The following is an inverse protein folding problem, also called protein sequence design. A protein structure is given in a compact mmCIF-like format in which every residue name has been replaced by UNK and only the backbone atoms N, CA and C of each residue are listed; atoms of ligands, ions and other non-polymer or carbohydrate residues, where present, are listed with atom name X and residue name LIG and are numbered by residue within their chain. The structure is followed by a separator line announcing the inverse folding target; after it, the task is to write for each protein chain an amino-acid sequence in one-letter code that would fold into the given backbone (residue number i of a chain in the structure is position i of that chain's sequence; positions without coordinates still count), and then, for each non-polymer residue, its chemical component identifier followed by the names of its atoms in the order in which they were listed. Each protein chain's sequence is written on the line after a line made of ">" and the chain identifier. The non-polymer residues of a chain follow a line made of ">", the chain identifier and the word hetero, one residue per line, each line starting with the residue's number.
data_IF_945420971752
#
_entry.id   IF_945420971752
#
_cell.length_a   1.000
_cell.length_b   1.000
_cell.length_c   1.000
_cell.angle_alpha   90.00
_cell.angle_beta   90.00
_cell.angle_gamma   90.00
#
_symmetry.space_group_name_H-M   'P 1'
#
loop_
_entity.id
_entity.type
_entity.pdbx_description
1 polymer ?
#
# COMPACT_ATOMS: atom_id res chain seq x y z
N UNK A 1 8.74 -30.20 -40.13
CA UNK A 1 9.53 -30.77 -39.99
C UNK A 1 9.68 -31.89 -40.74
N UNK A 2 9.66 -32.16 -42.07
CA UNK A 2 10.20 -33.31 -43.05
C UNK A 2 10.97 -32.62 -43.68
N UNK A 3 11.81 -31.51 -43.60
CA UNK A 3 12.88 -31.12 -44.45
C UNK A 3 14.21 -30.72 -43.26
N UNK A 4 14.11 -31.26 -41.81
CA UNK A 4 15.42 -31.03 -41.13
C UNK A 4 16.27 -32.60 -41.79
N UNK A 5 17.34 -32.85 -42.44
CA UNK A 5 17.69 -33.91 -42.77
C UNK A 5 18.95 -34.31 -41.73
N UNK A 6 18.90 -33.92 -40.17
CA UNK A 6 19.51 -34.36 -39.51
C UNK A 6 19.18 -34.28 -38.16
N UNK A 7 18.86 -35.55 -37.59
CA UNK A 7 18.61 -35.95 -35.95
C UNK A 7 18.75 -34.44 -35.26
N UNK A 8 20.00 -34.37 -35.33
CA UNK A 8 20.45 -32.81 -34.50
C UNK A 8 19.92 -31.91 -34.69
N UNK A 9 19.84 -31.81 -35.69
CA UNK A 9 19.03 -30.13 -35.79
C UNK A 9 17.66 -30.14 -35.58
N UNK A 10 16.64 -31.41 -35.47
CA UNK A 10 15.50 -31.15 -35.28
C UNK A 10 15.67 -30.92 -33.89
N UNK A 11 16.54 -31.77 -33.21
CA UNK A 11 16.93 -32.33 -31.72
C UNK A 11 17.49 -30.43 -31.34
N UNK A 12 18.22 -29.85 -32.06
CA UNK A 12 18.72 -28.23 -31.88
C UNK A 12 17.67 -27.46 -31.15
N UNK A 13 16.69 -27.61 -32.50
CA UNK A 13 15.64 -26.91 -32.39
C UNK A 13 14.71 -26.88 -31.37
N UNK A 14 14.24 -28.24 -30.98
CA UNK A 14 13.29 -28.78 -29.98
C UNK A 14 13.74 -28.15 -28.48
N UNK A 15 14.99 -28.18 -28.81
CA UNK A 15 15.57 -27.57 -27.37
C UNK A 15 15.71 -26.22 -27.38
N UNK A 16 15.73 -25.51 -28.29
CA UNK A 16 15.68 -24.14 -28.57
C UNK A 16 14.63 -23.41 -28.43
N UNK A 17 13.38 -24.32 -28.44
CA UNK A 17 11.67 -23.52 -28.84
C UNK A 17 11.32 -24.14 -27.34
N UNK A 18 12.05 -25.41 -26.61
CA UNK A 18 11.70 -25.48 -25.25
C UNK A 18 12.48 -24.47 -24.49
N UNK A 19 13.88 -24.23 -24.51
CA UNK A 19 14.22 -23.09 -23.97
C UNK A 19 13.66 -21.45 -23.74
N UNK A 20 13.20 -21.29 -25.13
CA UNK A 20 12.62 -19.68 -25.36
C UNK A 20 11.34 -19.95 -24.26
N UNK A 21 10.33 -20.90 -24.79
CA UNK A 21 8.84 -21.07 -23.75
C UNK A 21 9.16 -21.25 -22.23
N UNK A 22 10.21 -21.75 -22.34
CA UNK A 22 10.08 -22.54 -20.57
C UNK A 22 10.90 -20.99 -20.07
N UNK A 23 11.70 -19.81 -20.76
CA UNK A 23 12.33 -18.69 -20.12
C UNK A 23 11.45 -18.22 -20.51
N UNK A 24 10.23 -17.81 -21.05
CA UNK A 24 9.31 -16.97 -21.71
C UNK A 24 8.36 -17.11 -20.10
N UNK A 25 8.12 -18.13 -19.57
CA UNK A 25 7.30 -18.91 -18.57
C UNK A 25 7.52 -18.44 -17.29
N UNK A 26 8.60 -18.91 -17.13
CA UNK A 26 9.27 -18.43 -15.92
C UNK A 26 9.89 -17.07 -15.68
N UNK A 27 10.13 -16.51 -16.29
CA UNK A 27 10.04 -15.09 -16.27
C UNK A 27 8.83 -14.24 -15.81
N UNK A 28 7.68 -14.41 -16.42
CA UNK A 28 5.97 -14.21 -16.31
C UNK A 28 5.92 -14.77 -15.23
N UNK A 29 6.25 -15.82 -14.52
CA UNK A 29 5.87 -15.97 -13.43
C UNK A 29 6.62 -15.61 -12.18
N UNK A 30 7.73 -15.29 -12.76
CA UNK A 30 8.90 -14.46 -11.55
C UNK A 30 8.84 -12.91 -11.77
N UNK A 31 8.18 -12.14 -12.56
CA UNK A 31 7.28 -11.16 -13.09
C UNK A 31 6.18 -11.02 -11.87
N UNK A 32 5.13 -12.21 -12.47
CA UNK A 32 4.21 -12.10 -11.22
C UNK A 32 4.07 -11.96 -9.75
N UNK A 33 5.20 -13.40 -9.51
CA UNK A 33 5.47 -13.09 -7.90
C UNK A 33 6.18 -11.68 -7.12
N UNK A 34 6.83 -11.27 -8.14
CA UNK A 34 7.74 -10.29 -7.61
C UNK A 34 6.88 -8.98 -7.73
N UNK A 35 5.61 -8.49 -8.68
CA UNK A 35 5.25 -7.05 -8.88
C UNK A 35 3.22 -7.55 -8.31
N UNK A 36 3.74 -8.52 -7.48
CA UNK A 36 2.26 -8.99 -6.88
C UNK A 36 1.27 -8.05 -6.89
N UNK A 37 1.00 -7.15 -7.24
CA UNK A 37 0.30 -6.10 -7.98
C UNK A 37 -0.59 -6.42 -9.33
N UNK A 38 -1.79 -7.52 -8.88
CA UNK A 38 -2.90 -7.75 -9.81
C UNK A 38 -2.63 -7.26 -11.25
N UNK A 39 -2.32 -5.70 -11.21
CA UNK A 39 -2.47 -5.08 -12.57
C UNK A 39 -1.00 -4.83 -13.11
N UNK A 40 -0.42 -4.88 -12.18
CA UNK A 40 1.54 -4.29 -12.41
C UNK A 40 1.79 -5.61 -13.46
N UNK A 41 1.95 -6.70 -12.77
CA UNK A 41 2.28 -7.51 -13.46
C UNK A 41 1.54 -8.11 -14.63
N UNK A 42 -0.05 -8.18 -14.99
CA UNK A 42 -0.64 -8.88 -15.94
C UNK A 42 -0.18 -8.11 -17.12
N UNK A 43 -0.09 -6.14 -17.32
CA UNK A 43 0.15 -5.21 -18.41
C UNK A 43 1.81 -5.64 -18.81
N UNK A 44 2.65 -5.41 -17.99
CA UNK A 44 4.11 -5.89 -18.05
C UNK A 44 4.00 -7.18 -18.88
N UNK A 45 4.03 -8.63 -18.39
CA UNK A 45 3.92 -9.87 -18.72
C UNK A 45 3.00 -10.47 -19.90
N UNK A 46 1.94 -9.55 -20.07
CA UNK A 46 1.06 -10.05 -21.42
C UNK A 46 1.94 -9.59 -22.94
N UNK A 47 2.72 -8.44 -22.77
CA UNK A 47 3.72 -8.05 -24.09
C UNK A 47 5.06 -9.11 -24.43
N UNK A 48 5.46 -9.18 -23.12
CA UNK A 48 6.21 -10.61 -22.74
C UNK A 48 6.17 -11.47 -23.06
N UNK A 49 5.24 -12.43 -23.00
CA UNK A 49 4.54 -13.74 -23.06
C UNK A 49 4.35 -13.88 -24.40
N UNK A 50 3.15 -12.69 -25.38
CA UNK A 50 2.86 -12.77 -26.30
C UNK A 50 3.96 -12.69 -27.28
N UNK A 51 4.90 -12.29 -26.70
CA UNK A 51 6.71 -11.86 -27.84
C UNK A 51 7.42 -13.20 -27.89
N UNK A 52 7.51 -13.29 -26.60
CA UNK A 52 8.37 -14.97 -26.41
C UNK A 52 7.36 -16.04 -27.17
N UNK A 53 6.11 -16.40 -27.36
CA UNK A 53 5.18 -17.18 -28.07
C UNK A 53 5.53 -16.60 -29.39
N UNK A 54 5.55 -15.32 -29.95
CA UNK A 54 5.61 -15.02 -31.04
C UNK A 54 7.05 -15.61 -31.83
N UNK A 55 8.33 -15.17 -31.11
CA UNK A 55 9.22 -15.35 -31.36
C UNK A 55 9.51 -16.98 -31.44
N UNK A 56 9.31 -18.05 -30.89
CA UNK A 56 9.19 -18.94 -30.81
C UNK A 56 8.37 -19.73 -32.03
N UNK A 57 7.53 -19.40 -32.13
CA UNK A 57 6.68 -19.90 -33.67
C UNK A 57 7.13 -19.00 -34.95
N UNK A 58 7.53 -18.09 -34.94
CA UNK A 58 8.51 -17.18 -36.15
C UNK A 58 9.87 -18.16 -36.55
N UNK A 59 10.40 -18.12 -35.09
CA UNK A 59 11.85 -18.55 -35.21
C UNK A 59 11.54 -20.56 -36.00
N UNK A 60 10.76 -20.99 -35.15
CA UNK A 60 10.23 -22.68 -35.58
C UNK A 60 10.05 -22.65 -37.18
N UNK A 61 9.10 -21.74 -37.72
CA UNK A 61 8.56 -21.54 -38.89
C UNK A 61 10.02 -21.09 -39.86
N UNK A 62 11.16 -20.04 -39.80
CA UNK A 62 11.66 -19.64 -40.02
C UNK A 62 12.93 -21.22 -40.38
N UNK A 63 13.21 -21.86 -39.34
CA UNK A 63 14.07 -22.88 -39.59
C UNK A 63 13.69 -24.26 -40.13
N UNK A 64 11.95 -24.29 -40.38
CA UNK A 64 11.72 -24.88 -41.25
C UNK A 64 11.30 -24.74 -42.71
N UNK A 65 11.53 -23.72 -42.80
CA UNK A 65 11.41 -22.80 -44.30
C UNK A 65 12.63 -22.59 -44.99
N UNK A 66 14.08 -22.28 -43.51
CA UNK A 66 15.39 -21.95 -44.06
C UNK A 66 15.82 -23.20 -45.05
N UNK A 67 15.41 -24.06 -44.78
CA UNK A 67 15.82 -25.46 -46.30
C UNK A 67 15.27 -25.38 -47.71
N UNK A 68 13.81 -24.88 -47.81
CA UNK A 68 13.37 -24.44 -48.87
C UNK A 68 14.28 -23.39 -49.72
N UNK A 69 14.43 -22.47 -48.73
CA UNK A 69 14.93 -20.77 -49.41
C UNK A 69 16.66 -21.56 -50.64
N UNK A 70 16.99 -22.88 -50.46
CA UNK A 70 17.92 -22.79 -51.54
C UNK A 70 17.73 -23.01 -53.32
N UNK A 71 16.57 -22.44 -53.12
CA UNK A 71 16.37 -21.85 -54.56
C UNK A 71 15.96 -20.42 -54.82
N UNK A 72 15.72 -19.73 -56.12
CA UNK A 72 16.26 -19.10 -56.66
C UNK A 72 15.00 -17.34 -55.37
N UNK A 73 15.44 -16.78 -55.13
CA UNK A 73 15.01 -15.18 -54.41
C UNK A 73 13.90 -14.56 -55.45
N UNK A 74 12.84 -15.03 -55.45
CA UNK A 74 11.60 -14.39 -56.59
C UNK A 74 11.15 -13.59 -55.91
N UNK A 75 10.27 -12.78 -56.57
CA UNK A 75 9.79 -11.34 -55.81
C UNK A 75 8.23 -12.25 -54.94
N UNK A 76 7.65 -13.03 -55.60
CA UNK A 76 6.73 -13.89 -54.89
C UNK A 76 6.73 -14.72 -53.56
N UNK A 77 8.16 -14.96 -53.99
CA UNK A 77 8.68 -15.54 -52.42
C UNK A 77 8.80 -14.80 -51.51
N UNK A 78 9.82 -13.26 -51.36
CA UNK A 78 9.39 -12.23 -50.75
C UNK A 78 7.87 -11.75 -50.39
N UNK A 79 7.25 -11.91 -50.88
CA UNK A 79 5.97 -10.86 -50.67
C UNK A 79 5.13 -12.32 -49.85
N UNK A 80 5.28 -13.18 -50.32
CA UNK A 80 5.14 -14.52 -48.89
C UNK A 80 5.31 -14.07 -47.70
N UNK A 81 6.38 -14.01 -47.49
CA UNK A 81 7.24 -13.84 -46.15
C UNK A 81 6.98 -12.49 -45.51
N UNK A 82 6.50 -11.29 -46.08
CA UNK A 82 5.89 -10.23 -45.49
C UNK A 82 5.38 -10.48 -44.47
N UNK A 83 4.19 -11.36 -44.27
CA UNK A 83 3.56 -11.36 -42.66
C UNK A 83 4.61 -12.42 -41.86
N UNK A 84 5.50 -12.95 -42.05
CA UNK A 84 6.30 -13.67 -41.44
C UNK A 84 7.54 -12.13 -40.70
N UNK A 85 7.89 -11.48 -41.50
CA UNK A 85 8.81 -11.03 -41.46
C UNK A 85 7.99 -9.27 -40.23
N UNK A 86 6.30 -9.04 -40.72
CA UNK A 86 5.92 -8.48 -39.99
C UNK A 86 5.68 -8.90 -38.42
N UNK A 87 5.32 -9.97 -38.04
CA UNK A 87 5.55 -10.59 -36.91
C UNK A 87 6.70 -11.09 -36.34
N UNK A 88 7.40 -11.00 -36.71
CA UNK A 88 9.30 -11.32 -36.22
C UNK A 88 9.01 -9.63 -35.81
N UNK A 89 9.46 -8.50 -36.56
CA UNK A 89 9.04 -7.57 -36.64
C UNK A 89 8.73 -7.15 -34.95
N UNK A 90 7.28 -7.13 -35.12
CA UNK A 90 6.35 -6.76 -34.07
C UNK A 90 7.00 -7.56 -32.77
N UNK A 91 7.49 -8.94 -33.06
CA UNK A 91 7.92 -9.57 -31.65
C UNK A 91 8.67 -8.98 -30.85
N UNK A 92 9.84 -8.37 -32.01
CA UNK A 92 11.06 -7.64 -31.82
C UNK A 92 10.97 -6.70 -31.11
N UNK A 93 9.69 -6.14 -31.52
CA UNK A 93 9.66 -4.29 -30.88
C UNK A 93 8.95 -4.69 -29.36
N UNK A 94 8.02 -5.74 -29.24
CA UNK A 94 7.60 -6.27 -28.33
C UNK A 94 8.31 -6.83 -27.22
N UNK A 95 9.72 -7.62 -27.44
CA UNK A 95 10.50 -8.06 -26.50
C UNK A 95 11.44 -7.23 -26.35
N UNK A 96 12.15 -6.62 -27.29
CA UNK A 96 13.55 -5.65 -26.77
C UNK A 96 13.47 -5.15 -25.49
N UNK A 97 12.45 -4.33 -25.24
CA UNK A 97 12.70 -3.29 -23.83
C UNK A 97 12.52 -4.70 -22.88
N UNK A 98 12.11 -5.67 -22.78
CA UNK A 98 12.09 -6.26 -21.81
C UNK A 98 13.77 -7.12 -21.78
N UNK A 99 14.28 -7.68 -22.86
CA UNK A 99 15.67 -8.17 -23.05
C UNK A 99 17.10 -6.60 -22.56
N UNK A 100 16.40 -5.74 -23.25
CA UNK A 100 16.94 -4.69 -22.60
C UNK A 100 17.30 -4.55 -20.97
N UNK A 101 16.06 -4.81 -20.28
CA UNK A 101 15.65 -4.43 -18.88
C UNK A 101 16.90 -5.68 -18.24
N UNK A 102 16.38 -6.79 -19.01
CA UNK A 102 17.30 -8.16 -18.14
C UNK A 102 18.65 -7.89 -18.50
N UNK A 103 19.20 -7.32 -19.40
CA UNK A 103 20.81 -7.13 -19.92
C UNK A 103 21.36 -6.31 -18.47
N UNK A 104 19.94 -5.39 -18.29
CA UNK A 104 20.86 -4.56 -16.75
C UNK A 104 21.41 -3.22 -17.80
N UNK A 105 20.80 -3.25 -19.10
CA UNK A 105 20.90 -1.85 -19.47
C UNK A 105 20.16 -0.82 -19.45
N UNK A 106 19.00 -0.96 -18.61
CA UNK A 106 18.35 0.49 -18.09
C UNK A 106 18.88 0.50 -16.56
N UNK A 107 18.63 1.63 -16.61
CA UNK A 107 19.02 2.19 -15.17
C UNK A 107 17.97 1.58 -13.80
N UNK A 108 18.70 1.19 -12.56
CA UNK A 108 17.74 0.74 -11.57
C UNK A 108 17.60 1.78 -10.74
N UNK A 109 16.58 1.42 -10.03
CA UNK A 109 15.48 2.37 -8.99
C UNK A 109 16.62 2.51 -7.79
N UNK A 110 16.20 3.62 -6.93
CA UNK A 110 17.22 4.03 -5.86
C UNK A 110 17.29 2.86 -5.16
N UNK A 111 18.60 2.45 -4.61
CA UNK A 111 18.36 1.77 -3.45
C UNK A 111 17.94 2.51 -2.04
N UNK A 112 17.93 1.24 -1.20
CA UNK A 112 17.18 1.65 0.06
C UNK A 112 17.99 2.75 0.82
N UNK A 113 17.43 3.58 1.56
CA UNK A 113 17.67 4.68 2.16
C UNK A 113 19.37 3.69 3.54
N UNK A 114 20.52 4.57 3.34
CA UNK A 114 21.43 3.72 4.22
C UNK A 114 21.27 4.21 5.38
N UNK A 115 21.15 5.00 6.03
CA UNK A 115 20.56 5.64 7.42
C UNK A 115 19.33 6.34 7.02
N UNK A 116 19.22 7.50 8.40
CA UNK A 116 17.81 8.15 8.67
C UNK A 116 16.76 7.09 8.22
N UNK A 117 15.25 8.05 7.99
CA UNK A 117 14.66 7.48 7.79
C UNK A 117 13.80 6.48 6.61
N UNK A 118 12.87 5.58 6.49
CA UNK A 118 13.44 4.62 5.69
C UNK A 118 14.63 3.56 5.68
N UNK A 119 15.64 3.53 6.29
CA UNK A 119 16.60 2.76 6.43
C UNK A 119 16.43 1.55 6.85
N UNK A 120 17.30 0.51 6.48
CA UNK A 120 16.85 -0.89 7.66
C UNK A 120 17.32 -1.01 9.37
N UNK A 121 18.10 0.13 9.58
CA UNK A 121 17.71 0.29 11.02
C UNK A 121 17.46 1.09 11.70
N UNK A 122 16.45 0.26 13.04
CA UNK A 122 15.20 0.88 13.16
C UNK A 122 15.99 1.00 15.24
N UNK A 123 15.27 2.00 15.47
CA UNK A 123 16.01 1.81 17.04
C UNK A 123 15.87 0.98 18.10
N UNK A 124 14.67 0.24 17.69
CA UNK A 124 14.07 -0.48 18.67
C UNK A 124 13.99 -2.34 17.92
N UNK A 125 14.66 -3.46 18.23
CA UNK A 125 13.94 -4.97 17.95
C UNK A 125 12.34 -4.29 18.34
N UNK A 126 11.77 -5.24 17.48
CA UNK A 126 10.33 -5.27 18.14
C UNK A 126 9.80 -7.30 17.83
N UNK A 127 8.68 -7.16 19.05
CA UNK A 127 8.58 -8.74 19.08
C UNK A 127 6.89 -8.51 18.70
N UNK A 128 6.43 -9.40 18.54
CA UNK A 128 4.98 -9.52 18.00
C UNK A 128 3.68 -10.49 18.82
N UNK A 129 2.65 -10.53 19.23
CA UNK A 129 2.01 -10.71 19.61
C UNK A 129 0.55 -10.91 19.13
N UNK A 130 -0.06 -11.70 19.50
CA UNK A 130 -1.71 -11.65 18.89
C UNK A 130 -2.37 -12.51 20.34
N UNK A 131 -3.68 -11.90 20.08
CA UNK A 131 -4.80 -12.69 20.55
C UNK A 131 -6.08 -12.76 19.69
N UNK A 132 -6.98 -13.64 20.26
CA UNK A 132 -7.86 -13.84 19.28
C UNK A 132 -9.51 -13.54 19.99
N UNK A 133 -10.05 -11.98 20.17
CA UNK A 133 -11.10 -11.08 21.00
C UNK A 133 -12.35 -12.24 20.97
N UNK A 134 -12.91 -12.89 22.17
CA UNK A 134 -14.17 -13.54 21.85
C UNK A 134 -15.60 -11.72 21.44
N UNK A 135 -15.52 -11.60 20.30
CA UNK A 135 -16.53 -11.14 19.96
C UNK A 135 -18.11 -11.48 20.34
N UNK A 136 -18.98 -10.34 20.88
CA UNK A 136 -20.05 -10.76 21.17
C UNK A 136 -21.06 -11.11 20.18
N UNK A 137 -22.00 -11.92 20.45
CA UNK A 137 -22.88 -12.65 19.64
C UNK A 137 -23.88 -11.78 18.63
N UNK A 138 -23.91 -10.71 19.18
CA UNK A 138 -24.25 -9.49 18.59
C UNK A 138 -23.46 -8.57 17.54
N UNK A 139 -22.62 -8.93 17.28
CA UNK A 139 -21.32 -8.86 16.72
C UNK A 139 -21.15 -9.99 15.25
N UNK A 140 -21.40 -10.57 16.16
CA UNK A 140 -20.93 -12.13 15.27
C UNK A 140 -22.52 -12.74 14.32
N UNK A 141 -23.41 -12.23 14.79
CA UNK A 141 -24.83 -12.69 14.28
C UNK A 141 -25.05 -12.09 12.43
N UNK A 142 -23.53 -11.35 11.91
CA UNK A 142 -24.10 -10.46 10.46
C UNK A 142 -23.43 -11.48 9.86
N UNK A 143 -22.06 -12.36 10.61
CA UNK A 143 -21.02 -12.78 9.95
C UNK A 143 -21.62 -14.55 8.84
N UNK A 144 -20.98 -14.08 7.46
CA UNK A 144 -21.35 -15.37 6.61
C UNK A 144 -20.59 -16.17 7.36
N UNK A 145 -20.45 -18.05 6.52
CA UNK A 145 -20.01 -18.91 6.49
C UNK A 145 -18.58 -18.76 6.34
N UNK A 146 -17.94 -17.97 5.57
CA UNK A 146 -16.81 -17.48 5.17
C UNK A 146 -16.13 -17.18 6.92
N UNK A 147 -16.77 -15.26 7.24
CA UNK A 147 -16.61 -14.89 8.48
C UNK A 147 -16.16 -15.89 9.57
N UNK A 148 -17.15 -16.70 9.80
CA UNK A 148 -17.48 -17.40 10.89
C UNK A 148 -16.01 -18.56 10.76
N UNK A 149 -15.35 -18.84 9.64
CA UNK A 149 -14.18 -19.89 9.78
C UNK A 149 -13.54 -19.32 9.66
N UNK A 150 -13.03 -17.85 9.64
CA UNK A 150 -11.98 -17.39 10.10
C UNK A 150 -11.79 -16.60 11.55
N UNK A 151 -10.23 -16.95 11.87
CA UNK A 151 -9.59 -16.35 13.20
C UNK A 151 -9.55 -15.14 12.78
N UNK A 152 -10.25 -14.33 13.48
CA UNK A 152 -9.79 -12.51 13.74
C UNK A 152 -8.82 -12.17 14.91
N UNK A 153 -8.15 -12.46 14.43
CA UNK A 153 -6.67 -11.89 15.61
C UNK A 153 -6.56 -10.20 15.46
N UNK A 154 -6.00 -9.51 16.91
CA UNK A 154 -6.07 -8.44 16.99
C UNK A 154 -4.19 -8.69 17.36
N UNK A 155 -3.19 -8.33 16.28
CA UNK A 155 -1.92 -8.47 16.47
C UNK A 155 -1.20 -7.17 17.38
N UNK A 156 -0.36 -7.27 18.10
CA UNK A 156 0.38 -6.39 18.77
C UNK A 156 1.72 -6.40 18.72
N UNK A 157 2.59 -5.43 18.19
CA UNK A 157 3.66 -5.15 17.70
C UNK A 157 4.91 -4.09 19.09
N UNK A 158 5.47 -4.62 19.71
CA UNK A 158 6.13 -3.89 20.89
C UNK A 158 7.46 -3.83 20.95
N UNK A 159 7.74 -2.61 20.94
CA UNK A 159 9.23 -2.40 20.90
C UNK A 159 10.12 -2.98 22.61
N UNK A 160 11.35 -3.64 21.89
CA UNK A 160 11.98 -4.10 22.98
C UNK A 160 13.07 -3.18 23.48
N UNK A 161 13.35 -3.37 24.85
CA UNK A 161 14.29 -2.42 25.73
C UNK A 161 14.39 -1.22 25.69
N UNK A 162 12.46 -0.84 25.79
CA UNK A 162 12.60 0.62 26.27
C UNK A 162 12.68 0.90 27.28
N UNK A 163 14.21 2.50 27.56
CA UNK A 163 14.44 2.61 28.41
C UNK A 163 13.72 3.81 29.17
N UNK A 164 12.52 4.08 28.61
CA UNK A 164 11.48 5.12 29.06
C UNK A 164 10.30 4.58 30.05
N UNK A 165 9.57 5.53 30.76
CA UNK A 165 8.96 5.35 31.71
C UNK A 165 7.14 5.24 31.11
N UNK A 166 7.27 5.64 29.85
CA UNK A 166 6.43 5.90 28.79
C UNK A 166 6.62 5.70 27.84
N UNK A 167 5.26 5.06 26.56
CA UNK A 167 5.42 4.39 25.20
C UNK A 167 4.26 4.88 24.43
N UNK A 168 3.98 5.61 23.17
CA UNK A 168 2.60 5.85 22.69
C UNK A 168 2.47 4.57 21.76
N UNK A 169 1.59 5.35 21.28
CA UNK A 169 0.34 4.18 20.48
C UNK A 169 0.48 4.34 19.23
N UNK A 170 0.17 3.39 18.22
CA UNK A 170 -0.14 3.25 17.13
C UNK A 170 -0.96 2.17 16.87
N UNK A 171 -2.23 2.76 15.68
CA UNK A 171 -3.09 1.67 15.09
C UNK A 171 -3.43 1.77 13.51
N UNK A 172 -3.08 0.60 13.51
CA UNK A 172 -2.87 0.53 11.45
C UNK A 172 -4.49 -0.21 11.14
N UNK A 173 -5.02 0.46 10.40
CA UNK A 173 -6.37 0.04 9.90
C UNK A 173 -6.23 -0.72 8.00
N UNK A 174 -6.89 -1.66 8.12
CA UNK A 174 -6.35 -2.37 7.10
C UNK A 174 -7.29 -1.84 5.56
N UNK A 175 -7.38 -1.85 4.51
CA UNK A 175 -8.32 -1.62 3.56
C UNK A 175 -8.88 -2.83 3.40
N UNK A 176 -10.09 -3.30 1.97
CA UNK A 176 -10.87 -4.01 1.56
C UNK A 176 -10.00 -5.55 1.40
N UNK A 177 -10.17 -6.62 1.99
CA UNK A 177 -9.57 -7.64 1.54
C UNK A 177 -8.28 -7.55 2.30
N UNK A 178 -7.75 -6.68 2.81
CA UNK A 178 -6.46 -6.32 3.62
C UNK A 178 -6.01 -7.19 5.02
N UNK A 179 -7.52 -8.04 5.60
CA UNK A 179 -7.34 -8.54 6.77
C UNK A 179 -5.72 -9.20 7.42
N UNK A 180 -5.09 -9.71 5.93
CA UNK A 180 -3.94 -10.72 6.23
C UNK A 180 -2.89 -9.59 6.91
N UNK A 181 -2.22 -9.68 8.13
CA UNK A 181 -1.09 -9.44 8.76
C UNK A 181 0.20 -9.01 8.33
N UNK A 182 0.20 -10.17 6.95
CA UNK A 182 1.54 -9.95 6.70
C UNK A 182 1.24 -8.80 5.62
N UNK A 183 0.14 -8.29 5.19
CA UNK A 183 0.36 -7.39 3.58
C UNK A 183 0.65 -5.81 4.52
N UNK A 184 0.61 -5.96 6.02
CA UNK A 184 0.90 -4.37 6.33
C UNK A 184 2.28 -4.71 7.89
N UNK A 185 2.32 -5.75 7.97
CA UNK A 185 3.66 -5.95 8.18
C UNK A 185 4.93 -5.50 8.33
N UNK A 186 5.31 -4.92 7.54
CA UNK A 186 6.61 -3.60 7.49
C UNK A 186 6.01 -2.56 7.76
N UNK A 187 4.57 -2.39 7.66
CA UNK A 187 4.29 -1.10 8.45
C UNK A 187 4.12 -1.40 9.81
N UNK A 188 3.86 -2.01 10.33
CA UNK A 188 3.66 -2.28 11.98
C UNK A 188 4.89 -2.52 12.69
N UNK A 189 5.89 -3.11 12.09
CA UNK A 189 7.63 -3.10 12.45
C UNK A 189 8.37 -1.96 11.95
N UNK A 190 7.72 -1.14 11.10
CA UNK A 190 8.46 0.45 11.16
C UNK A 190 7.85 1.16 12.39
N UNK A 191 6.65 0.85 12.50
CA UNK A 191 6.35 2.17 13.70
C UNK A 191 6.40 1.47 14.95
N UNK A 192 6.58 0.61 15.19
CA UNK A 192 7.22 -0.16 16.40
C UNK A 192 8.43 -0.28 16.57
N UNK A 193 8.99 -0.32 15.65
CA UNK A 193 10.74 -0.59 15.27
C UNK A 193 11.19 1.18 16.20
N UNK A 194 10.19 1.92 15.70
CA UNK A 194 10.42 3.80 16.08
C UNK A 194 10.24 3.73 17.36
N UNK A 195 9.53 2.90 17.99
CA UNK A 195 9.25 3.03 19.76
C UNK A 195 7.61 3.52 19.99
N UNK A 196 6.14 2.89 19.21
CA UNK A 196 5.41 2.60 19.70
C UNK A 196 4.71 1.57 19.71
N UNK A 197 3.97 1.61 20.55
CA UNK A 197 3.41 -0.13 20.73
C UNK A 197 2.19 -0.42 19.33
N UNK A 198 2.47 -0.82 18.84
CA UNK A 198 1.30 -0.91 17.50
C UNK A 198 0.27 -2.30 17.82
N UNK A 199 -1.29 -1.27 17.27
CA UNK A 199 -2.50 -2.58 17.42
C UNK A 199 -2.95 -2.48 15.69
N UNK A 200 -2.71 -3.96 15.46
CA UNK A 200 -3.13 -4.35 14.33
C UNK A 200 -4.73 -4.79 14.36
N UNK A 201 -5.99 -4.27 14.69
CA UNK A 201 -7.31 -5.00 14.58
C UNK A 201 -7.53 -6.24 13.06
N UNK A 202 -7.48 -7.12 12.72
CA UNK A 202 -8.43 -7.73 11.89
C UNK A 202 -9.79 -7.64 11.92
N UNK A 203 -10.37 -7.26 10.86
CA UNK A 203 -11.95 -7.19 10.99
C UNK A 203 -12.62 -7.39 9.73
N UNK A 204 -13.56 -8.15 9.38
CA UNK A 204 -14.22 -8.42 8.31
C UNK A 204 -14.34 -7.09 7.44
N UNK A 205 -14.17 -7.40 6.11
CA UNK A 205 -14.16 -6.12 5.25
C UNK A 205 -14.94 -6.58 4.31
N UNK A 206 -14.66 -8.10 3.78
CA UNK A 206 -15.53 -8.27 2.58
C UNK A 206 -16.49 -9.08 2.90
N UNK A 207 -17.67 -8.10 2.87
CA UNK A 207 -18.99 -8.91 3.76
C UNK A 207 -20.38 -8.99 2.21
N UNK A 208 -21.42 -9.72 2.65
CA UNK A 208 -22.36 -9.88 1.98
C UNK A 208 -23.25 -8.69 2.97
N UNK A 209 -23.65 -7.41 2.62
CA UNK A 209 -24.13 -6.11 2.80
C UNK A 209 -25.66 -7.00 3.10
N UNK A 210 -26.31 -7.78 2.34
CA UNK A 210 -27.93 -8.23 2.71
C UNK A 210 -27.75 -9.23 3.28
N UNK A 211 -26.51 -9.50 4.29
CA UNK A 211 -26.93 -10.14 5.26
C UNK A 211 -26.99 -9.43 6.52
N UNK A 212 -26.67 -8.38 6.72
CA UNK A 212 -27.03 -7.31 7.65
C UNK A 212 -28.13 -7.11 7.80
N UNK A 213 -28.67 -7.45 9.47
CA UNK A 213 -29.84 -7.36 9.69
C UNK A 213 -30.45 -5.17 9.62
N UNK A 214 -31.19 -4.94 8.94
CA UNK A 214 -31.81 -3.48 8.82
C UNK A 214 -31.82 -3.02 10.25
N UNK A 215 -32.28 -3.70 11.38
CA UNK A 215 -32.68 -2.70 12.61
C UNK A 215 -31.40 -3.60 13.43
N UNK A 216 -30.05 -3.81 13.00
CA UNK A 216 -29.11 -3.38 14.01
C UNK A 216 -28.39 -2.33 14.78
N UNK A 217 -28.74 -2.45 15.72
CA UNK A 217 -28.43 -1.02 16.90
C UNK A 217 -27.05 -1.79 17.68
N UNK A 218 -26.49 -0.59 17.48
CA UNK A 218 -25.46 -0.11 17.64
C UNK A 218 -25.57 0.28 19.27
N UNK A 219 -24.81 -0.07 19.99
CA UNK A 219 -24.58 0.49 21.28
C UNK A 219 -23.88 2.14 21.49
N UNK A 220 -23.49 2.06 20.26
CA UNK A 220 -22.63 3.45 20.07
C UNK A 220 -23.35 4.03 19.16
N UNK A 221 -23.68 5.61 19.80
CA UNK A 221 -24.21 6.05 18.98
C UNK A 221 -23.62 7.53 18.71
N UNK A 222 -23.31 7.10 17.53
CA UNK A 222 -22.58 8.05 16.60
C UNK A 222 -24.01 8.56 15.61
N UNK A 223 -24.73 9.79 16.25
CA UNK A 223 -26.19 10.12 15.49
C UNK A 223 -26.15 10.15 14.60
N UNK A 224 -27.04 9.37 13.69
CA UNK A 224 -27.62 9.80 12.72
C UNK A 224 -27.42 8.89 10.86
N UNK A 225 -26.71 8.10 10.60
CA UNK A 225 -26.30 7.38 9.86
C UNK A 225 -27.83 6.55 9.62
N UNK A 226 -28.09 6.68 8.49
CA UNK A 226 -28.93 6.14 8.05
C UNK A 226 -28.20 4.70 6.91
N UNK A 227 -27.11 4.27 7.19
CA UNK A 227 -26.36 3.03 6.90
C UNK A 227 -25.96 2.67 8.06
N UNK A 228 -26.73 1.67 7.67
CA UNK A 228 -25.92 -0.10 8.98
C UNK A 228 -25.10 -0.75 8.41
N UNK A 229 -24.77 -0.94 6.60
CA UNK A 229 -23.91 -1.72 6.01
C UNK A 229 -22.43 -1.69 6.29
N UNK A 230 -22.01 -0.25 6.93
CA UNK A 230 -20.55 -0.34 7.45
C UNK A 230 -20.30 0.02 8.28
N UNK A 231 -20.93 0.07 9.47
CA UNK A 231 -20.97 0.04 10.90
C UNK A 231 -20.46 -1.23 11.21
N UNK A 232 -20.98 -2.35 11.29
CA UNK A 232 -20.51 -3.51 11.87
C UNK A 232 -18.94 -3.90 11.73
N UNK A 233 -18.73 -3.44 10.44
CA UNK A 233 -17.11 -3.92 10.66
C UNK A 233 -16.71 -2.74 11.48
N UNK A 234 -16.87 -1.45 11.27
CA UNK A 234 -16.25 -0.35 11.72
C UNK A 234 -15.94 -0.24 13.57
N UNK A 235 -17.41 -1.25 14.14
CA UNK A 235 -17.53 -1.48 15.76
C UNK A 235 -17.06 -2.87 15.89
N UNK A 236 -16.67 -3.85 14.68
CA UNK A 236 -15.46 -5.23 14.81
C UNK A 236 -14.02 -4.08 15.18
N UNK A 237 -13.68 -3.30 14.11
CA UNK A 237 -11.97 -2.45 14.36
C UNK A 237 -12.13 -1.82 15.78
N UNK A 238 -12.78 -1.43 15.96
CA UNK A 238 -13.26 -0.36 17.10
C UNK A 238 -12.98 -1.69 18.34
N UNK A 239 -13.70 -2.79 18.65
CA UNK A 239 -13.69 -3.47 19.61
C UNK A 239 -12.27 -4.41 19.97
N UNK A 240 -11.67 -4.86 18.53
CA UNK A 240 -10.62 -5.19 18.11
C UNK A 240 -8.98 -4.90 19.35
N UNK A 241 -9.59 -3.12 18.73
CA UNK A 241 -8.93 -2.10 19.35
C UNK A 241 -8.78 -2.07 20.83
N UNK A 242 -9.72 -2.17 21.35
CA UNK A 242 -10.04 -1.88 22.79
C UNK A 242 -9.83 -3.35 23.84
N UNK A 243 -9.52 -4.76 22.52
CA UNK A 243 -9.18 -6.17 23.22
C UNK A 243 -7.49 -5.92 22.60
N UNK A 244 -6.77 -4.95 22.33
CA UNK A 244 -5.66 -5.18 22.06
C UNK A 244 -5.12 -3.67 22.82
N UNK A 245 -5.50 -3.09 23.42
CA UNK A 245 -5.19 -1.87 24.37
C UNK A 245 -5.33 -2.80 25.97
N UNK A 246 -6.44 -4.03 26.29
CA UNK A 246 -6.82 -4.54 27.26
C UNK A 246 -5.52 -5.76 27.17
N UNK A 247 -5.31 -6.49 26.69
CA UNK A 247 -4.29 -7.37 26.54
C UNK A 247 -2.77 -6.85 27.06
N UNK A 248 -2.25 -6.00 25.66
CA UNK A 248 -1.18 -4.85 26.10
C UNK A 248 -0.96 -4.44 27.82
N UNK A 249 -1.85 -4.10 28.62
CA UNK A 249 -1.71 -3.88 29.86
C UNK A 249 -2.23 -4.93 30.62
N UNK A 250 -2.58 -6.12 30.29
CA UNK A 250 -3.09 -7.06 31.17
C UNK A 250 -2.22 -9.05 31.25
N UNK A 251 -1.76 -8.42 29.60
CA UNK A 251 -0.85 -10.22 29.41
C UNK A 251 0.38 -9.96 30.04
N UNK A 252 0.60 -11.18 30.58
CA UNK A 252 2.09 -11.27 31.33
C UNK A 252 3.09 -11.23 30.25
N UNK A 253 3.00 -11.59 29.05
CA UNK A 253 4.17 -12.00 27.96
C UNK A 253 4.68 -10.28 27.57
N UNK A 254 3.55 -9.78 27.18
CA UNK A 254 3.51 -8.49 26.38
C UNK A 254 4.21 -7.42 27.75
N UNK A 255 3.37 -7.37 28.97
CA UNK A 255 4.25 -6.91 29.97
C UNK A 255 5.43 -7.31 30.66
N UNK A 256 6.15 -8.59 30.33
CA UNK A 256 7.69 -8.49 30.51
C UNK A 256 8.03 -8.23 29.17
N UNK A 257 7.59 -7.69 28.20
CA UNK A 257 8.45 -7.04 27.19
C UNK A 257 8.85 -5.76 27.82
N UNK A 258 7.77 -5.06 27.95
CA UNK A 258 7.65 -3.23 28.38
C UNK A 258 8.18 -3.42 29.51
N UNK A 259 8.18 -4.26 30.99
CA UNK A 259 9.03 -4.22 31.90
C UNK A 259 8.02 -2.58 32.64
N UNK A 260 8.57 -1.55 33.17
CA UNK A 260 8.00 -0.65 33.83
C UNK A 260 7.43 0.24 32.66
N UNK A 261 7.81 0.36 31.72
CA UNK A 261 7.30 1.27 30.46
C UNK A 261 5.26 1.52 30.80
N UNK A 262 4.92 2.14 30.91
CA UNK A 262 3.62 2.21 30.61
C UNK A 262 2.92 2.78 29.37
N UNK A 263 2.19 2.11 28.74
CA UNK A 263 1.27 2.73 27.59
C UNK A 263 0.59 4.15 27.46
N UNK A 264 1.10 5.06 27.27
CA UNK A 264 0.63 6.86 27.36
C UNK A 264 -0.29 6.97 25.70
N UNK A 265 -1.64 6.94 25.85
CA UNK A 265 -2.66 6.88 24.92
C UNK A 265 -3.15 8.23 24.96
N UNK A 266 -2.23 9.46 25.63
CA UNK A 266 -2.09 10.57 25.04
C UNK A 266 -1.40 11.07 23.65
N UNK A 267 -0.49 9.88 23.43
CA UNK A 267 0.54 10.44 22.18
C UNK A 267 0.09 8.98 21.34
N UNK A 268 -0.59 9.86 19.97
CA UNK A 268 -1.36 8.45 19.29
C UNK A 268 -0.81 8.73 17.71
N UNK A 269 -0.55 7.82 17.15
CA UNK A 269 -0.83 7.60 15.75
C UNK A 269 -1.51 6.81 15.07
N UNK A 270 -2.82 7.10 14.46
CA UNK A 270 -3.40 6.16 13.95
C UNK A 270 -3.44 6.30 12.36
N UNK A 271 -3.46 5.61 11.17
CA UNK A 271 -3.75 5.32 10.05
C UNK A 271 -4.41 4.30 9.16
N UNK A 272 -4.66 4.71 8.55
CA UNK A 272 -5.40 3.54 7.62
C UNK A 272 -5.33 3.39 5.79
N UNK A 273 -5.40 2.71 4.88
CA UNK A 273 -5.45 2.31 3.73
C UNK A 273 -7.07 2.07 2.90
N UNK A 274 -7.00 2.85 2.23
CA UNK A 274 -8.38 2.38 1.41
C UNK A 274 -9.52 2.66 1.94
N UNK A 275 -10.62 1.46 2.30
CA UNK A 275 -11.07 1.51 3.06
C UNK A 275 -11.14 1.68 4.43
N UNK A 276 -10.05 1.16 4.93
CA UNK A 276 -9.35 1.61 6.31
C UNK A 276 -9.31 2.51 6.62
N UNK A 277 -9.24 3.92 5.32
CA UNK A 277 -9.82 5.34 5.99
C UNK A 277 -10.76 5.70 6.40
N UNK A 278 -11.85 4.94 6.00
CA UNK A 278 -13.36 5.16 6.75
C UNK A 278 -13.62 4.53 8.12
N UNK A 279 -12.43 3.42 7.99
CA UNK A 279 -12.54 2.88 9.56
C UNK A 279 -11.79 3.74 10.58
N UNK A 280 -10.94 4.43 9.97
CA UNK A 280 -9.63 5.36 10.96
C UNK A 280 -10.42 6.39 11.45
N UNK A 281 -11.67 7.18 10.68
CA UNK A 281 -12.28 8.03 10.89
C UNK A 281 -13.16 7.57 12.26
N UNK A 282 -14.08 6.91 12.01
CA UNK A 282 -15.32 5.97 13.06
C UNK A 282 -14.31 5.65 13.97
N UNK A 283 -12.82 5.29 13.99
CA UNK A 283 -12.27 4.65 15.24
C UNK A 283 -11.30 5.90 16.37
N UNK A 284 -11.19 6.85 15.04
CA UNK A 284 -10.09 7.82 16.10
C UNK A 284 -11.78 8.95 16.45
N UNK A 285 -12.69 8.86 16.27
CA UNK A 285 -14.11 9.84 16.49
C UNK A 285 -13.95 9.32 18.13
N UNK A 286 -14.18 7.46 18.18
CA UNK A 286 -14.05 6.88 19.41
C UNK A 286 -12.51 7.29 20.43
N UNK A 287 -11.63 7.46 20.21
CA UNK A 287 -10.74 7.56 20.88
C UNK A 287 -10.59 8.49 21.24
N UNK A 288 -11.02 9.67 20.55
CA UNK A 288 -10.44 11.01 21.16
C UNK A 288 -12.15 11.40 21.72
N UNK A 289 -13.04 10.93 21.92
CA UNK A 289 -13.97 11.02 22.91
C UNK A 289 -13.40 10.54 24.57
N UNK A 290 -11.90 9.55 24.68
CA UNK A 290 -11.82 8.54 25.39
C UNK A 290 -10.76 9.49 25.94
N UNK A 291 -10.31 10.50 25.22
CA UNK A 291 -8.61 11.39 25.31
C UNK A 291 -8.03 10.88 24.91
N UNK A 292 -7.42 9.72 23.97
CA UNK A 292 -6.44 9.78 23.40
C UNK A 292 -6.43 10.45 22.08
N UNK A 293 -4.59 10.73 21.91
CA UNK A 293 -4.07 11.42 21.02
C UNK A 293 -4.09 12.88 22.05
N UNK A 294 -4.32 13.12 23.31
CA UNK A 294 -4.56 14.60 23.60
C UNK A 294 -3.44 15.50 23.44
N UNK A 295 -2.18 14.84 23.54
CA UNK A 295 -0.96 15.85 23.56
C UNK A 295 -0.46 15.59 22.44
N UNK A 296 -0.07 14.90 21.61
CA UNK A 296 0.08 14.57 19.96
C UNK A 296 -0.87 13.29 19.70
N UNK A 297 -0.56 13.74 17.98
CA UNK A 297 -1.90 13.08 17.24
C UNK A 297 -1.02 13.19 15.93
N UNK A 298 -1.02 11.74 14.86
CA UNK A 298 -0.74 11.95 13.53
C UNK A 298 -2.07 10.93 13.15
N UNK A 299 -2.28 11.37 11.91
CA UNK A 299 -3.22 10.77 11.18
C UNK A 299 -2.66 10.14 9.38
N UNK A 300 -2.51 9.90 9.49
CA UNK A 300 -2.24 9.11 8.31
C UNK A 300 -2.96 8.26 7.58
N UNK A 301 -3.47 8.78 6.15
CA UNK A 301 -4.59 8.61 5.20
C UNK A 301 -4.26 7.85 3.90
N UNK A 302 -4.14 6.90 3.78
CA UNK A 302 -3.62 6.38 2.75
C UNK A 302 -4.23 5.49 1.77
N UNK A 303 -4.26 6.36 0.17
CA UNK A 303 -5.61 6.05 -1.17
C UNK A 303 -6.61 5.70 -0.30
N UNK A 304 -6.95 7.09 0.24
CA UNK A 304 -8.28 7.18 0.60
C UNK A 304 -9.41 6.47 -0.06
N UNK A 305 -10.40 5.85 0.84
CA UNK A 305 -11.71 5.34 0.67
C UNK A 305 -12.46 5.54 1.80
N UNK A 306 -13.86 6.26 1.19
CA UNK A 306 -15.03 6.20 2.21
C UNK A 306 -15.81 6.63 1.23
N UNK A 307 -17.66 5.25 1.39
CA UNK A 307 -18.41 5.73 0.70
C UNK A 307 -19.52 6.46 0.86
N UNK A 308 -19.83 7.03 -0.44
CA UNK A 308 -20.97 8.53 -0.35
C UNK A 308 -21.98 9.05 1.03
N UNK A 309 -22.20 7.60 1.49
CA UNK A 309 -23.38 7.47 1.83
C UNK A 309 -22.84 7.78 3.82
N UNK A 310 -21.64 7.60 3.96
CA UNK A 310 -20.50 7.44 5.41
C UNK A 310 -19.74 8.99 5.56
N UNK A 311 -20.47 9.75 5.33
CA UNK A 311 -19.87 11.22 5.42
C UNK A 311 -20.26 11.50 6.28
N UNK A 312 -21.11 11.40 7.51
CA UNK A 312 -21.52 11.19 8.68
C UNK A 312 -20.82 10.45 9.62
N UNK A 313 -19.94 9.63 9.08
CA UNK A 313 -19.14 7.95 10.03
C UNK A 313 -17.94 8.86 9.92
N UNK A 314 -17.26 9.96 9.60
CA UNK A 314 -16.47 10.76 9.53
C UNK A 314 -15.97 11.53 11.02
N UNK A 315 -17.39 11.20 11.71
CA UNK A 315 -17.27 11.86 13.09
C UNK A 315 -17.33 13.67 13.15
N UNK A 316 -17.31 13.92 14.34
CA UNK A 316 -17.15 15.28 14.28
C UNK A 316 -15.40 15.81 14.64
N UNK A 317 -15.03 16.37 13.36
CA UNK A 317 -14.17 16.42 12.97
C UNK A 317 -13.65 18.05 13.70
N UNK A 318 -14.67 18.66 14.59
CA UNK A 318 -14.35 18.75 15.79
C UNK A 318 -13.47 18.95 16.96
N UNK A 319 -13.41 17.68 17.18
CA UNK A 319 -13.11 17.42 18.36
C UNK A 319 -11.89 17.17 18.37
N UNK A 320 -11.07 16.82 16.45
CA UNK A 320 -9.53 16.75 16.65
C UNK A 320 -8.95 18.24 17.50
N UNK A 321 -7.64 17.56 17.98
CA UNK A 321 -7.30 18.61 18.80
C UNK A 321 -6.05 19.64 18.02
N UNK A 322 -6.02 20.96 18.35
CA UNK A 322 -5.30 21.77 17.60
C UNK A 322 -3.75 21.55 16.92
N UNK A 323 -3.44 20.32 18.05
CA UNK A 323 -2.03 19.92 17.42
C UNK A 323 -1.95 18.65 16.61
N UNK A 324 -2.71 18.41 15.75
CA UNK A 324 -3.10 17.05 15.34
C UNK A 324 -2.48 17.40 13.70
N UNK A 325 -1.67 16.71 13.40
CA UNK A 325 -1.07 16.62 12.26
C UNK A 325 -1.34 15.65 11.64
N UNK A 326 -1.43 15.67 9.88
CA UNK A 326 -2.57 14.88 8.86
C UNK A 326 -1.61 14.93 7.88
N UNK A 327 -1.52 13.51 7.16
CA UNK A 327 -1.49 13.22 5.99
C UNK A 327 -2.32 12.93 4.77
N UNK A 328 -2.91 13.52 3.86
CA UNK A 328 -3.80 12.55 2.95
C UNK A 328 -2.88 12.59 1.50
N UNK A 329 -2.61 11.08 1.32
CA UNK A 329 -2.23 10.81 0.52
C UNK A 329 -2.56 9.97 -0.79
N UNK A 330 -2.56 10.29 -2.01
CA UNK A 330 -2.95 10.22 -3.20
C UNK A 330 -1.39 9.48 -3.82
N UNK A 331 -1.98 8.75 -4.69
CA UNK A 331 -0.81 7.66 -5.60
C UNK A 331 -1.81 7.73 -7.26
N UNK A 332 -0.23 8.51 -7.91
CA UNK A 332 -0.78 8.72 -9.27
C UNK A 332 -1.54 7.50 -10.04
N UNK A 333 -0.87 6.51 -10.12
CA UNK A 333 -1.08 4.93 -11.11
C UNK A 333 -2.49 4.70 -10.37
N UNK A 334 -3.04 4.72 -9.14
CA UNK A 334 -4.37 4.08 -8.26
C UNK A 334 -5.46 4.31 -9.52
N UNK A 335 -5.97 2.98 -9.17
CA UNK A 335 -7.04 2.80 -10.16
C UNK A 335 -8.31 1.94 -9.55
N UNK A 336 -8.26 1.94 -8.44
CA UNK A 336 -9.19 1.40 -7.61
C UNK A 336 -9.96 2.64 -6.78
N UNK A 337 -9.46 3.38 -6.22
CA UNK A 337 -10.03 4.34 -5.38
C UNK A 337 -10.37 5.39 -5.89
N UNK A 338 -11.57 6.76 -6.10
CA UNK A 338 -11.81 8.00 -6.81
C UNK A 338 -10.95 8.59 -6.04
N UNK A 339 -9.60 9.45 -6.67
CA UNK A 339 -8.78 10.30 -6.28
C UNK A 339 -10.05 11.57 -5.74
N UNK A 340 -10.80 11.69 -5.90
CA UNK A 340 -11.69 13.09 -5.35
C UNK A 340 -12.10 12.84 -4.27
N UNK A 341 -11.91 11.61 -3.82
CA UNK A 341 -12.47 11.20 -2.14
C UNK A 341 -11.69 11.70 -1.51
N UNK A 342 -10.02 11.40 -1.84
CA UNK A 342 -9.00 11.87 -0.90
C UNK A 342 -8.91 13.71 -0.69
N UNK A 343 -9.37 13.94 -1.86
CA UNK A 343 -8.99 15.68 -1.94
C UNK A 343 -10.12 16.30 -1.29
N UNK A 344 -11.47 15.75 -1.27
CA UNK A 344 -12.45 15.89 -0.49
C UNK A 344 -12.22 16.15 1.02
N UNK A 345 -11.63 14.70 1.31
CA UNK A 345 -11.76 14.51 3.01
C UNK A 345 -10.22 15.75 3.41
N UNK A 346 -9.47 16.04 2.56
CA UNK A 346 -8.38 16.89 2.92
C UNK A 346 -9.24 18.03 3.11
N UNK A 347 -9.84 18.35 2.36
CA UNK A 347 -10.77 19.85 2.70
C UNK A 347 -11.76 19.95 3.54
N UNK A 348 -12.50 18.80 4.53
CA UNK A 348 -13.31 18.67 5.38
C UNK A 348 -12.55 18.84 6.74
N UNK A 349 -11.20 18.08 6.36
CA UNK A 349 -10.42 18.18 7.45
C UNK A 349 -9.39 19.28 7.90
N UNK A 350 -9.23 20.19 6.76
CA UNK A 350 -8.69 21.30 6.90
C UNK A 350 -9.61 21.94 7.25
N UNK A 351 -10.99 22.25 6.84
CA UNK A 351 -12.08 22.86 7.55
C UNK A 351 -12.44 22.74 8.94
N UNK A 352 -11.99 21.58 9.23
CA UNK A 352 -12.53 20.92 10.83
C UNK A 352 -14.11 21.32 10.70
N UNK A 353 -13.63 22.10 11.59
CA UNK A 353 -15.24 22.83 12.03
C UNK A 353 -14.99 24.33 11.69
N UNK A 354 -15.68 25.36 10.86
CA UNK A 354 -15.72 26.22 10.18
C UNK A 354 -15.43 27.39 11.01
N UNK A 355 -15.26 27.65 12.33
CA UNK A 355 -15.32 28.32 13.20
C UNK A 355 -13.58 28.36 13.82
N UNK A 356 -13.49 27.23 13.70
CA UNK A 356 -11.50 26.95 14.12
C UNK A 356 -11.00 25.93 13.29
N UNK A 357 -10.34 26.38 12.07
CA UNK A 357 -10.02 25.29 11.12
C UNK A 357 -8.27 25.01 11.48
N UNK A 358 -7.94 23.96 11.15
CA UNK A 358 -6.71 23.12 11.48
C UNK A 358 -5.75 24.49 10.27
N UNK A 359 -4.66 24.53 10.76
CA UNK A 359 -3.95 25.03 9.94
C UNK A 359 -3.08 24.56 8.61
N UNK A 360 -3.36 25.01 7.51
CA UNK A 360 -2.86 24.44 6.43
C UNK A 360 -1.17 23.73 6.19
N UNK A 361 -0.31 23.80 7.45
CA UNK A 361 0.73 23.43 7.47
C UNK A 361 0.49 22.23 8.37
N UNK A 362 -0.88 22.05 8.91
CA UNK A 362 -0.83 20.69 9.56
C UNK A 362 -1.59 19.26 8.62
N UNK A 363 -2.45 19.82 7.99
CA UNK A 363 -3.13 18.72 6.96
C UNK A 363 -2.50 19.00 5.59
N UNK A 364 -1.67 17.95 5.11
CA UNK A 364 -0.95 17.98 4.01
C UNK A 364 -1.73 17.04 3.15
N UNK A 365 -1.77 17.49 2.19
CA UNK A 365 -2.05 16.68 0.92
C UNK A 365 -0.59 16.14 -0.13
N UNK A 366 -0.51 15.20 0.05
CA UNK A 366 0.55 14.70 -1.08
C UNK A 366 0.41 13.52 -2.14
N UNK A 367 1.12 13.81 -3.33
CA UNK A 367 0.68 13.31 -4.57
C UNK A 367 2.28 12.17 -4.21
N UNK A 368 1.89 11.13 -4.47
CA UNK A 368 2.85 9.84 -4.78
C UNK A 368 3.11 10.25 -6.38
N UNK A 369 4.02 9.76 -7.07
CA UNK A 369 4.05 10.07 -8.29
C UNK A 369 4.40 8.83 -9.39
N UNK A 370 4.29 8.17 -10.00
CA UNK A 370 4.72 7.62 -10.45
C UNK A 370 6.50 7.63 -11.94
N UNK A 371 7.23 6.80 -12.12
CA UNK A 371 8.40 7.17 -12.24
C UNK A 371 8.34 5.87 -13.51
N UNK A 372 8.82 6.33 -14.39
CA UNK A 372 8.91 5.06 -15.73
C UNK A 372 10.21 5.52 -16.57
N UNK A 373 11.35 5.95 -15.76
CA UNK A 373 12.75 6.38 -16.32
C UNK A 373 13.76 5.15 -16.82
N UNK A 374 13.35 4.34 -15.08
CA UNK A 374 14.34 3.24 -15.83
C UNK A 374 13.55 1.42 -14.78
N UNK A 375 14.08 0.39 -14.75
CA UNK A 375 13.28 -0.46 -14.68
C UNK A 375 14.13 -1.13 -13.29
N UNK A 376 13.35 -1.86 -12.32
CA UNK A 376 11.72 -2.06 -12.74
C UNK A 376 11.20 -0.76 -12.45
N UNK A 377 9.97 -0.34 -12.85
CA UNK A 377 9.07 1.22 -12.78
C UNK A 377 9.08 1.73 -11.23
N UNK A 378 8.83 2.26 -10.90
CA UNK A 378 8.64 2.95 -10.32
C UNK A 378 6.68 3.32 -10.57
N UNK A 379 6.16 2.63 -9.97
CA UNK A 379 4.50 2.76 -9.83
C UNK A 379 3.60 2.97 -8.83
N UNK A 380 3.22 4.26 -8.82
CA UNK A 380 2.61 4.98 -7.35
C UNK A 380 1.02 4.26 -7.44
N UNK A 381 1.10 2.67 -6.85
CA UNK A 381 -0.52 2.65 -7.08
C UNK A 381 -1.54 2.13 -6.10
N UNK A 382 -1.91 1.80 -5.67
CA UNK A 382 -3.46 1.46 -4.81
C UNK A 382 -2.34 0.69 -3.56
N UNK A 383 -1.60 0.01 -4.06
CA UNK A 383 -1.00 -1.36 -3.44
C UNK A 383 0.07 -0.76 -2.52
N UNK A 384 0.54 0.14 -2.56
CA UNK A 384 1.76 0.59 -2.03
C UNK A 384 2.16 0.33 -0.81
N UNK A 385 1.09 1.04 0.17
CA UNK A 385 0.88 0.91 1.46
C UNK A 385 1.05 -0.63 2.00
N UNK A 386 0.39 -1.47 1.37
CA UNK A 386 -0.09 -2.59 1.84
C UNK A 386 1.16 -3.79 1.47
N UNK A 387 2.56 -3.21 1.41
CA UNK A 387 3.19 -3.64 1.21
C UNK A 387 3.27 -5.43 1.05
N UNK A 388 2.50 -5.86 0.21
CA UNK A 388 3.14 -7.40 -0.49
C UNK A 388 4.00 -7.81 -1.16
N UNK A 389 4.38 -6.23 -1.95
CA UNK A 389 5.85 -6.81 -2.17
C UNK A 389 6.37 -4.78 -1.52
N UNK A 390 7.30 -4.81 -1.24
CA UNK A 390 7.80 -3.50 -0.77
C UNK A 390 8.97 -3.07 -1.91
N UNK A 391 9.07 -2.14 -2.28
CA UNK A 391 9.56 -2.04 -3.75
C UNK A 391 10.41 -0.52 -3.14
N UNK A 392 11.17 -0.16 -4.50
CA UNK A 392 11.94 1.21 -3.92
C UNK A 392 11.21 2.39 -3.92
N UNK A 393 9.98 2.54 -4.51
CA UNK A 393 8.67 3.80 -4.09
C UNK A 393 8.75 3.31 -2.58
N UNK A 394 8.45 2.33 -2.66
CA UNK A 394 7.59 2.42 -1.30
C UNK A 394 8.59 2.58 0.05
N UNK A 395 10.20 2.20 0.59
CA UNK A 395 11.38 3.04 0.90
C UNK A 395 11.82 4.20 0.21
N UNK A 396 11.05 4.87 -0.57
CA UNK A 396 11.69 6.44 -0.56
C UNK A 396 10.10 7.40 -0.61
N UNK A 397 9.10 6.83 -0.22
CA UNK A 397 8.12 7.38 -0.13
C UNK A 397 6.81 7.56 0.73
N UNK A 398 6.84 5.62 1.42
CA UNK A 398 5.76 5.66 2.53
C UNK A 398 6.57 5.47 3.60
N UNK A 399 7.57 4.65 4.20
CA UNK A 399 8.27 4.15 4.59
C UNK A 399 8.76 5.25 5.66
N UNK A 400 10.09 6.21 4.70
CA UNK A 400 10.28 7.67 5.38
C UNK A 400 9.52 7.73 6.09
N UNK A 401 8.30 8.27 5.94
CA UNK A 401 7.03 9.17 6.27
C UNK A 401 6.87 8.79 7.75
N UNK A 402 6.42 7.38 7.46
CA UNK A 402 5.69 6.68 8.60
C UNK A 402 7.12 6.72 9.70
N UNK A 403 8.15 6.62 9.37
CA UNK A 403 8.83 6.12 10.79
C UNK A 403 9.22 7.80 10.98
N UNK A 404 9.23 8.46 10.46
CA UNK A 404 9.24 9.68 10.76
C UNK A 404 7.61 10.81 11.77
N UNK A 405 6.80 10.11 11.53
CA UNK A 405 5.68 10.64 12.21
C UNK A 405 5.83 9.54 13.06
N UNK A 406 5.72 8.47 13.51
CA UNK A 406 6.09 7.34 14.39
C UNK A 406 7.30 7.92 15.82
N UNK A 407 8.70 8.63 14.63
CA UNK A 407 9.29 9.25 16.12
C UNK A 407 8.95 10.06 16.76
N UNK A 408 8.00 11.05 15.99
CA UNK A 408 7.75 12.66 16.32
C UNK A 408 6.40 12.06 17.41
N UNK A 409 5.65 10.94 17.56
CA UNK A 409 4.93 10.38 18.24
C UNK A 409 5.33 9.36 20.06
N UNK A 410 6.68 9.02 19.25
CA UNK A 410 7.23 8.02 20.00
C UNK A 410 8.27 9.19 20.86
N UNK A 411 9.10 10.15 20.68
CA UNK A 411 9.67 11.18 20.93
C UNK A 411 8.81 12.04 22.12
N UNK A 412 7.28 12.47 21.33
CA UNK A 412 6.81 13.64 22.36
C UNK A 412 6.08 12.80 23.39
N UNK A 413 5.73 10.95 23.27
CA UNK A 413 5.77 10.18 24.87
C UNK A 413 6.98 10.36 25.95
N UNK A 414 7.67 10.47 25.27
CA UNK A 414 8.65 10.30 26.17
C UNK A 414 9.39 11.61 26.44
N UNK A 415 9.23 12.92 25.75
CA UNK A 415 9.15 14.40 27.01
C UNK A 415 10.55 14.54 25.80
N UNK A 416 10.89 13.74 24.50
CA UNK A 416 11.66 14.54 23.97
C UNK A 416 11.42 15.67 22.76
N UNK A 417 11.33 16.85 23.29
CA UNK A 417 10.99 17.84 22.30
C UNK A 417 11.85 18.24 20.83
N UNK A 418 13.00 17.59 21.35
CA UNK A 418 13.74 18.68 20.43
C UNK A 418 14.20 17.13 19.07
N UNK A 419 13.81 15.81 19.32
CA UNK A 419 13.29 15.06 18.67
C UNK A 419 12.49 15.07 17.89
N UNK A 420 11.43 15.19 18.69
CA UNK A 420 9.89 15.45 18.34
C UNK A 420 9.81 16.59 17.12
N UNK A 421 10.46 17.98 17.55
CA UNK A 421 10.41 19.23 16.69
C UNK A 421 10.56 18.19 15.12
N UNK A 422 12.37 17.88 15.63
CA UNK A 422 12.97 17.14 14.04
C UNK A 422 12.40 16.29 13.25
N UNK A 423 12.03 15.37 13.51
CA UNK A 423 11.12 14.65 12.99
C UNK A 423 9.92 15.51 12.28
N UNK A 424 8.99 15.86 13.26
CA UNK A 424 7.88 16.68 12.40
C UNK A 424 8.32 17.95 11.55
N UNK A 425 9.56 18.62 11.72
CA UNK A 425 9.86 19.23 10.72
C UNK A 425 10.17 18.35 9.81
N UNK A 426 10.94 17.39 9.00
CA UNK A 426 11.66 16.31 8.64
C UNK A 426 9.40 16.06 7.78
N UNK A 427 8.29 15.38 8.59
CA UNK A 427 7.45 14.98 7.75
C UNK A 427 6.43 16.06 7.14
N UNK A 428 6.44 17.32 7.95
CA UNK A 428 5.81 18.14 7.60
C UNK A 428 5.71 19.40 6.61
N UNK A 429 7.06 19.00 5.88
CA UNK A 429 7.75 19.82 4.88
C UNK A 429 8.07 19.10 3.63
N UNK A 430 8.47 20.22 2.65
CA UNK A 430 8.97 20.02 1.16
C UNK A 430 10.42 19.68 1.81
N UNK A 431 11.40 18.95 1.18
CA UNK A 431 12.54 18.83 0.99
C UNK A 431 12.93 17.14 1.24
N UNK A 432 13.62 17.10 2.34
CA UNK A 432 14.23 15.19 2.02
C UNK A 432 13.14 14.24 2.23
N UNK A 433 11.49 14.42 2.84
CA UNK A 433 10.35 14.01 2.97
C UNK A 433 9.72 13.82 1.14
N UNK A 434 10.02 14.66 0.42
CA UNK A 434 9.25 14.84 -0.83
C UNK A 434 10.89 13.94 -1.61
N UNK A 435 12.09 14.39 -1.46
CA UNK A 435 12.95 13.32 -2.06
C UNK A 435 12.69 11.80 -2.53
N UNK A 436 12.33 11.48 -3.33
CA UNK A 436 12.64 9.87 -3.74
C UNK A 436 13.84 9.11 -4.58
N UNK A 437 15.16 9.81 -4.21
CA UNK A 437 16.34 9.17 -4.94
C UNK A 437 16.26 9.72 -5.82
N UNK A 438 17.23 9.13 -6.43
CA UNK A 438 18.07 9.18 -7.79
C UNK A 438 18.05 7.42 -8.78
N UNK A 439 17.94 7.51 -9.76
CA UNK A 439 18.09 6.14 -10.73
C UNK A 439 19.62 6.23 -10.59
N UNK A 440 20.38 4.70 -10.68
CA UNK A 440 21.60 4.30 -11.11
C UNK A 440 22.37 5.18 -12.17
N UNK A 441 21.73 5.58 -12.76
CA UNK A 441 22.36 6.96 -13.74
C UNK A 441 22.27 8.05 -13.71
N UNK A 442 22.19 8.21 -12.54
CA UNK A 442 22.20 9.60 -12.02
C UNK A 442 20.89 10.57 -12.25
N UNK A 443 19.90 10.06 -13.17
CA UNK A 443 18.61 11.01 -13.21
C UNK A 443 17.70 10.92 -11.66
N UNK A 444 17.48 12.13 -11.59
CA UNK A 444 16.60 12.23 -9.83
C UNK A 444 15.16 11.49 -10.39
N UNK A 445 14.68 10.58 -9.50
CA UNK A 445 13.39 10.17 -9.12
C UNK A 445 12.26 11.23 -9.34
N UNK A 446 10.95 11.18 -10.13
CA UNK A 446 10.24 12.58 -10.24
C UNK A 446 9.68 12.76 -8.56
N UNK A 447 9.58 13.55 -7.81
CA UNK A 447 9.64 13.97 -6.55
C UNK A 447 7.96 13.93 -6.28
N UNK A 448 8.02 13.54 -5.00
CA UNK A 448 6.80 14.17 -4.31
C UNK A 448 5.99 15.33 -4.08
N UNK A 449 5.23 15.63 -4.26
CA UNK A 449 4.38 16.84 -4.14
C UNK A 449 3.69 17.19 -3.05
N UNK A 450 3.75 18.71 -2.07
CA UNK A 450 2.80 18.95 -1.34
C UNK A 450 1.82 19.78 -1.95
N UNK A 451 0.54 19.55 -2.13
CA UNK A 451 -0.82 20.16 -3.35
C UNK A 451 -1.47 20.97 -1.64
N UNK A 452 -1.34 22.46 -2.19
CA UNK A 452 -2.17 23.17 -1.15
C UNK A 452 -3.63 23.77 -1.95
N UNK A 453 -4.29 22.80 -3.04
CA UNK A 453 -5.15 23.26 -3.62
C UNK A 453 -5.99 21.91 -4.61
N UNK A 454 -6.05 20.74 -3.64
CA UNK A 454 -6.30 19.38 -4.04
C UNK A 454 -7.29 19.16 -4.96
N UNK A 455 -8.71 20.14 -4.37
CA UNK A 455 -9.89 19.93 -5.30
C UNK A 455 -9.58 20.74 -6.61
N UNK A 456 -8.47 21.74 -7.07
CA UNK A 456 -8.02 22.28 -7.89
C UNK A 456 -7.60 21.44 -9.01
N UNK A 457 -7.30 20.18 -8.74
CA UNK A 457 -6.84 19.63 -9.77
C UNK A 457 -7.73 18.76 -10.76
N UNK A 458 -7.14 19.03 -11.91
CA UNK A 458 -8.16 18.75 -13.15
C UNK A 458 -7.42 17.31 -13.61
N UNK A 459 -8.38 16.24 -13.21
CA UNK A 459 -8.30 14.42 -13.61
C UNK A 459 -9.27 14.76 -14.15
N UNK A 460 -9.67 14.07 -14.93
CA UNK A 460 -10.75 13.58 -16.29
C UNK A 460 -12.14 12.65 -15.71
N UNK A 461 -11.97 13.18 -14.02
CA UNK A 461 -13.00 12.07 -13.69
C UNK A 461 -13.84 12.68 -12.30
N UNK A 462 -13.17 14.21 -12.12
CA UNK A 462 -13.81 14.79 -10.98
C UNK A 462 -14.94 15.16 -11.20
N UNK A 463 -15.93 15.13 -12.28
CA UNK A 463 -17.57 15.17 -12.49
C UNK A 463 -18.24 13.67 -12.17
N UNK A 464 -17.63 12.85 -11.85
CA UNK A 464 -17.55 11.71 -11.41
C UNK A 464 -17.64 11.17 -9.99
N UNK A 465 -17.18 12.46 -9.37
CA UNK A 465 -17.03 11.98 -8.03
C UNK A 465 -18.07 11.66 -6.69
N UNK A 466 -18.35 10.45 -6.45
CA UNK A 466 -19.41 10.26 -5.49
C UNK A 466 -20.05 10.68 -4.44
N UNK A 467 -18.91 11.72 -4.03
CA UNK A 467 -19.36 12.76 -2.98
C UNK A 467 -19.40 13.92 -3.31
N UNK A 468 -20.25 14.76 -2.51
CA UNK A 468 -20.82 16.15 -2.76
C UNK A 468 -19.62 17.14 -3.10
#
# INVERSE_FOLDING_TARGET
>A
GRNLRSEPAEQAYKLFTSFVIGWGFSRAIIYFLLNYAFFRGSIAILPFMFGAVLLAGVAGNLTINASKLKGEITPTVVIQKIPILTVLLVSLVLTLPNLVDVAGLNASPPERPSDGYGSADMPYEVQEFYLTPDYPDNMTSWWDDWANEQEWNVHVFVPVGLASESVGLAVVLHGYQGEKVEYYRDTMMSLAGQGLVTIFPQYVSDMDLSSIPTDFELNYTLGGSDHPQHLPRYTMALYGVDAGLEFINSDPSVRAVLGATELNTNHMWIGGHSMGVGTTFYVLSELLSRGFGSQSLVVDLEAPWIHATQEDLMGNMSQLPDHTLIHVVEYETDIVVEKCIGRWQHARLTARDQSQPLASNQVLFLQVPSDFHGFPRLMASHYLPSGFVRDSLADHSYYPRLEAQADFVASSAVGDVASADAAKSWFMNEGEMTDLGSWSDGVAVTPMTIVSSPLELTDDNLDACPLP
#
